data_IF_042366159261
#
_entry.id   IF_042366159261
#
_cell.length_a   1.000
_cell.length_b   1.000
_cell.length_c   1.000
_cell.angle_alpha   90.00
_cell.angle_beta   90.00
_cell.angle_gamma   90.00
#
_symmetry.space_group_name_H-M   'P 1'
#
loop_
_entity.id
_entity.type
_entity.pdbx_description
1 polymer ?
#
# COMPACT_ATOMS: atom_id res chain seq x y z
N UNK A 1 -8.34 9.45 12.32
CA UNK A 1 -7.99 8.67 11.22
C UNK A 1 -8.38 7.30 11.51
N UNK A 2 -9.20 6.25 10.94
CA UNK A 2 -9.38 5.44 11.12
C UNK A 2 -8.49 4.34 10.64
N UNK A 3 -7.97 2.65 11.03
CA UNK A 3 -6.96 2.15 10.23
C UNK A 3 -7.18 1.88 8.45
N UNK A 4 -8.61 1.85 8.58
CA UNK A 4 -8.95 1.28 7.19
C UNK A 4 -8.25 2.84 6.39
N UNK A 5 -8.81 3.85 6.89
CA UNK A 5 -8.43 5.31 5.62
C UNK A 5 -6.57 5.76 5.72
N UNK A 6 -5.69 4.58 7.26
CA UNK A 6 -4.71 5.23 7.66
C UNK A 6 -4.17 4.16 6.11
N UNK A 7 -4.29 2.88 5.95
CA UNK A 7 -3.93 2.03 4.96
C UNK A 7 -4.41 2.02 3.88
N UNK A 8 -5.86 2.96 3.18
CA UNK A 8 -5.50 3.70 2.10
C UNK A 8 -5.13 4.67 1.88
N UNK A 9 -4.78 5.66 2.68
CA UNK A 9 -3.83 6.37 2.45
C UNK A 9 -2.44 5.93 2.25
N UNK A 10 -2.03 4.80 2.90
CA UNK A 10 -0.44 4.63 2.45
C UNK A 10 -0.21 3.88 0.71
N UNK A 11 -1.16 2.95 0.79
CA UNK A 11 -1.54 2.57 -0.39
C UNK A 11 -1.58 3.67 -1.73
N UNK A 12 -2.40 4.90 -1.52
CA UNK A 12 -2.14 5.80 -1.93
C UNK A 12 -0.42 6.37 -2.66
N UNK A 13 0.01 6.95 -1.25
CA UNK A 13 1.21 7.13 -1.46
C UNK A 13 2.48 6.39 -2.03
N UNK A 14 2.14 4.98 -1.37
CA UNK A 14 3.23 4.39 -2.36
C UNK A 14 3.21 3.69 -3.80
N UNK A 15 1.81 4.37 -4.37
CA UNK A 15 1.16 3.67 -5.25
C UNK A 15 1.86 5.07 -6.27
N UNK A 16 1.76 6.23 -5.66
CA UNK A 16 2.64 7.59 -6.51
C UNK A 16 4.01 6.90 -6.49
N UNK A 17 4.50 6.87 -5.72
CA UNK A 17 5.96 6.58 -5.62
C UNK A 17 6.64 6.03 -6.19
N UNK A 18 5.82 4.00 -6.46
CA UNK A 18 5.92 3.54 -7.45
C UNK A 18 5.79 3.66 -8.96
N UNK A 19 5.05 4.70 -8.99
CA UNK A 19 4.91 5.46 -10.45
C UNK A 19 5.99 6.55 -10.79
N UNK A 20 6.70 6.92 -9.33
CA UNK A 20 7.49 8.31 -9.50
C UNK A 20 8.90 7.80 -9.77
N UNK A 21 9.15 6.25 -9.41
CA UNK A 21 10.39 5.62 -9.57
C UNK A 21 10.24 4.82 -10.58
N UNK A 22 8.88 4.17 -11.35
CA UNK A 22 8.85 3.87 -12.98
C UNK A 22 9.70 4.88 -13.76
N UNK A 23 8.94 6.40 -13.79
CA UNK A 23 9.40 7.57 -14.72
C UNK A 23 10.53 8.05 -14.09
N UNK A 24 11.35 7.51 -13.51
CA UNK A 24 12.95 7.64 -12.96
C UNK A 24 13.94 6.63 -13.46
N UNK A 25 13.28 4.92 -13.99
CA UNK A 25 13.57 4.47 -13.85
C UNK A 25 14.70 3.41 -12.76
N UNK A 26 14.03 4.09 -11.74
CA UNK A 26 14.51 3.75 -10.71
C UNK A 26 14.62 2.35 -10.12
N UNK A 27 14.97 1.04 -10.60
CA UNK A 27 14.59 -0.37 -9.96
C UNK A 27 14.56 -0.06 -9.15
N UNK A 28 15.40 -0.17 -7.61
CA UNK A 28 15.34 -0.52 -6.28
C UNK A 28 14.43 -0.06 -5.42
N UNK A 29 13.95 1.59 -6.17
CA UNK A 29 12.69 1.97 -4.97
C UNK A 29 11.48 1.61 -5.55
N UNK A 30 11.31 1.40 -6.87
CA UNK A 30 10.10 0.82 -7.51
C UNK A 30 9.46 -0.40 -6.91
N UNK A 31 10.96 -1.65 -6.59
CA UNK A 31 10.22 -2.78 -6.20
C UNK A 31 10.12 -2.81 -5.00
N UNK A 32 10.82 -1.96 -4.11
CA UNK A 32 10.65 -1.54 -2.82
C UNK A 32 8.87 -1.04 -2.33
N UNK A 33 8.92 0.12 -3.68
CA UNK A 33 7.35 0.94 -3.26
C UNK A 33 6.07 -0.06 -3.48
N UNK A 34 6.52 -1.27 -4.41
CA UNK A 34 5.46 -2.46 -5.00
C UNK A 34 5.46 -3.31 -3.58
N UNK A 35 6.82 -3.72 -2.91
CA UNK A 35 6.29 -4.07 -1.61
C UNK A 35 6.00 -3.87 -0.69
N UNK A 36 5.96 -2.45 -0.44
CA UNK A 36 4.62 -1.55 0.42
C UNK A 36 3.70 -2.05 0.10
N UNK A 37 3.11 -1.57 -1.48
CA UNK A 37 1.54 -1.58 -1.81
C UNK A 37 1.33 -2.96 -1.23
N UNK A 38 2.07 -4.49 -1.68
CA UNK A 38 1.06 -5.30 -1.24
C UNK A 38 1.31 -6.01 0.11
N UNK A 39 2.05 -5.31 0.87
CA UNK A 39 1.81 -5.61 2.65
C UNK A 39 0.60 -4.33 2.95
N UNK A 40 0.32 -3.35 2.48
CA UNK A 40 -0.75 -2.23 2.68
C UNK A 40 -1.93 -3.06 2.49
N UNK A 41 -1.98 -3.86 0.82
CA UNK A 41 -3.48 -4.11 0.14
C UNK A 41 -3.56 -5.29 1.65
N UNK A 42 -2.63 -6.04 1.89
CA UNK A 42 -2.72 -7.45 2.83
C UNK A 42 -3.33 -7.23 4.09
N UNK A 43 -3.15 -5.88 4.44
CA UNK A 43 -3.42 -5.52 5.91
C UNK A 43 -4.71 -4.87 5.82
N UNK A 44 -5.11 -4.14 4.92
CA UNK A 44 -6.54 -3.62 4.51
C UNK A 44 -7.15 -5.12 4.54
N UNK A 45 -6.95 -5.97 3.43
CA UNK A 45 -7.71 -7.66 3.18
C UNK A 45 -7.69 -7.62 4.44
N UNK A 46 -7.13 -8.21 5.68
CA UNK A 46 -7.00 -8.65 6.48
C UNK A 46 -7.99 -7.70 7.89
N UNK A 47 -8.05 -6.72 8.05
CA UNK A 47 -8.57 -5.45 8.63
C UNK A 47 -10.13 -5.91 8.33
N UNK A 48 -10.65 -5.83 7.13
CA UNK A 48 -11.48 -5.58 6.45
C UNK A 48 -12.28 -7.28 6.95
N UNK A 49 -11.87 -8.45 6.89
CA UNK A 49 -12.03 -10.00 7.11
C UNK A 49 -12.19 -10.15 8.60
N UNK A 50 -11.62 -9.78 9.37
CA UNK A 50 -11.75 -9.39 10.50
C UNK A 50 -12.52 -8.70 11.44
N UNK A 51 -12.91 -7.62 11.06
CA UNK A 51 -13.92 -7.18 10.98
C UNK A 51 -15.31 -7.26 10.76
N UNK A 52 -15.59 -8.47 10.29
CA UNK A 52 -16.54 -9.52 9.50
C UNK A 52 -16.99 -10.34 10.49
N UNK A 53 -15.97 -10.99 11.87
CA UNK A 53 -16.35 -11.75 12.43
C UNK A 53 -17.21 -10.83 13.53
N UNK A 54 -18.10 -11.15 13.85
CA UNK A 54 -18.93 -10.11 14.96
C UNK A 54 -18.78 -11.21 15.97
#
# INVERSE_FOLDING_TARGET
MGQVEFYEKMIEQWSRKSREASERADLPAFEFAESELANYREMLKRHLQNGSVK
#
